data_IF_531130135897
#
_entry.id   IF_531130135897
#
_cell.length_a   1.000
_cell.length_b   1.000
_cell.length_c   1.000
_cell.angle_alpha   90.00
_cell.angle_beta   90.00
_cell.angle_gamma   90.00
#
_symmetry.space_group_name_H-M   'P 1'
#
loop_
_entity.id
_entity.type
_entity.pdbx_description
1 polymer ?
#
# COMPACT_ATOMS: atom_id res chain seq x y z
N UNK A 1 -2.89 -13.77 16.57
CA UNK A 1 -2.58 -12.46 16.64
C UNK A 1 -1.18 -12.08 16.25
N UNK A 2 -0.69 -10.74 15.79
CA UNK A 2 0.21 -10.33 15.94
C UNK A 2 1.52 -9.85 16.85
N UNK A 3 1.94 -10.38 17.47
CA UNK A 3 2.33 -9.95 18.65
C UNK A 3 3.30 -8.60 19.07
N UNK A 4 2.77 -7.75 19.91
CA UNK A 4 3.22 -6.63 20.05
C UNK A 4 2.13 -5.18 19.12
N UNK A 5 2.12 -5.83 18.36
CA UNK A 5 0.88 -4.89 18.10
C UNK A 5 -0.19 -4.59 18.95
N UNK A 6 -0.51 -2.72 18.64
CA UNK A 6 -1.51 -2.71 19.37
C UNK A 6 -3.24 -3.06 19.63
N UNK A 7 -4.04 -3.59 20.29
CA UNK A 7 -5.61 -4.39 20.13
C UNK A 7 -6.43 -3.27 20.32
N UNK A 8 -6.08 -1.60 19.43
CA UNK A 8 -6.96 -0.47 19.69
C UNK A 8 -7.45 0.04 18.80
N UNK A 9 -8.67 0.86 18.45
CA UNK A 9 -8.49 0.81 16.74
C UNK A 9 -8.30 2.40 16.77
N UNK A 10 -8.33 2.78 17.41
CA UNK A 10 -7.68 4.20 17.74
C UNK A 10 -5.99 4.59 17.41
N UNK A 11 -5.25 3.14 18.17
CA UNK A 11 -3.86 3.59 17.87
C UNK A 11 -3.87 2.87 16.46
N UNK A 12 -4.81 1.76 15.66
CA UNK A 12 -4.66 1.45 14.08
C UNK A 12 -5.00 2.85 13.18
N UNK A 13 -6.19 3.74 13.51
CA UNK A 13 -6.77 4.47 12.79
C UNK A 13 -5.62 6.03 12.71
N UNK A 14 -4.93 6.39 13.83
CA UNK A 14 -3.85 7.11 14.35
C UNK A 14 -3.36 7.86 13.18
N UNK A 15 -2.45 6.80 12.52
CA UNK A 15 -1.26 6.98 11.74
C UNK A 15 -1.97 7.59 10.21
N UNK A 16 -2.77 6.96 10.09
CA UNK A 16 -4.03 7.34 8.63
C UNK A 16 -4.67 8.88 8.48
N UNK A 17 -4.74 9.23 10.17
CA UNK A 17 -5.84 10.36 10.47
C UNK A 17 -4.46 11.45 10.29
N UNK A 18 -3.46 11.48 10.74
CA UNK A 18 -2.20 12.06 11.08
C UNK A 18 -2.29 12.66 9.37
N UNK A 19 -1.74 11.62 8.71
CA UNK A 19 -1.05 11.75 6.77
C UNK A 19 -2.18 12.34 6.70
N UNK A 20 -3.55 12.12 6.49
CA UNK A 20 -4.36 12.84 6.03
C UNK A 20 -4.37 14.64 6.59
N UNK A 21 -4.40 14.80 7.92
CA UNK A 21 -4.41 15.87 8.43
C UNK A 21 -3.20 16.68 7.91
N UNK A 22 -1.88 15.99 7.55
CA UNK A 22 -0.82 16.78 6.88
C UNK A 22 -1.22 17.06 5.60
N UNK A 23 -1.84 16.18 4.87
CA UNK A 23 -1.93 16.43 3.44
C UNK A 23 -3.33 17.45 3.21
N UNK A 24 -4.29 17.44 3.49
CA UNK A 24 -5.10 18.60 4.07
C UNK A 24 -4.81 19.99 4.17
N UNK A 25 -3.66 20.21 5.62
CA UNK A 25 -3.72 20.94 5.55
C UNK A 25 -2.60 21.53 4.19
N UNK A 26 -1.94 20.98 4.28
CA UNK A 26 -0.62 21.31 2.85
C UNK A 26 -1.83 22.09 1.87
N UNK A 27 -2.82 21.05 1.25
CA UNK A 27 -3.70 21.40 0.40
C UNK A 27 -4.21 22.78 0.72
N UNK A 28 -4.86 23.45 2.14
CA UNK A 28 -5.21 24.65 2.98
C UNK A 28 -4.40 25.42 2.87
N UNK A 29 -3.50 25.57 2.02
CA UNK A 29 -2.16 26.30 2.80
C UNK A 29 -1.83 26.84 1.31
N UNK A 30 -2.24 25.78 -0.03
CA UNK A 30 -1.70 26.25 -1.10
C UNK A 30 -0.38 25.47 -1.86
N UNK A 31 0.72 24.58 -0.50
CA UNK A 31 1.46 23.89 -0.95
C UNK A 31 1.04 22.88 -1.31
N UNK A 32 -0.02 21.73 -1.55
CA UNK A 32 -0.05 20.88 -2.30
C UNK A 32 -0.38 20.99 -3.73
N UNK A 33 -0.17 20.05 -5.03
CA UNK A 33 0.90 18.84 -4.31
C UNK A 33 2.52 19.39 -4.51
N UNK A 34 2.83 18.80 -3.76
CA UNK A 34 4.29 18.94 -3.09
C UNK A 34 4.74 17.42 -2.69
N UNK A 35 5.71 16.79 -3.50
CA UNK A 35 6.27 15.61 -3.41
C UNK A 35 7.27 15.60 -1.65
N UNK A 36 7.73 16.52 -1.51
CA UNK A 36 8.22 16.37 -0.21
C UNK A 36 7.47 16.44 0.79
N UNK A 37 6.52 17.09 0.88
CA UNK A 37 5.41 16.89 2.20
C UNK A 37 4.46 15.70 2.06
N UNK A 38 4.05 15.01 0.69
CA UNK A 38 3.86 13.60 0.80
C UNK A 38 4.37 12.86 0.93
N UNK A 39 5.31 12.67 0.93
CA UNK A 39 6.89 12.11 1.66
C UNK A 39 6.91 12.22 3.18
N UNK A 40 6.66 13.23 3.44
CA UNK A 40 6.86 13.71 5.21
C UNK A 40 5.85 13.36 6.05
N UNK A 41 4.56 13.50 5.08
CA UNK A 41 2.98 12.52 5.61
C UNK A 41 3.58 11.24 5.96
N UNK A 42 3.98 10.68 4.93
CA UNK A 42 3.93 9.20 5.34
C UNK A 42 4.96 8.55 6.08
N UNK A 43 6.09 9.31 5.94
CA UNK A 43 7.66 8.55 6.98
C UNK A 43 7.12 9.31 8.23
N UNK A 44 6.84 9.79 8.49
CA UNK A 44 5.99 10.59 10.01
C UNK A 44 5.02 9.35 10.28
N UNK A 45 4.11 8.85 9.71
CA UNK A 45 3.25 7.75 9.95
C UNK A 45 3.94 6.55 10.16
N UNK A 46 5.13 6.47 8.85
CA UNK A 46 5.51 4.96 9.71
C UNK A 46 6.61 5.06 10.64
N UNK A 47 7.05 6.19 11.35
CA UNK A 47 8.23 6.59 12.66
C UNK A 47 7.13 6.29 13.48
N UNK A 48 5.87 6.59 14.17
CA UNK A 48 4.91 6.61 14.87
C UNK A 48 4.70 5.34 14.70
N UNK A 49 4.35 4.80 13.58
CA UNK A 49 3.75 3.54 13.67
C UNK A 49 4.86 2.14 14.02
N UNK A 50 6.31 2.27 14.00
CA UNK A 50 6.96 1.96 14.70
C UNK A 50 7.46 1.80 15.79
N UNK A 51 7.60 3.28 15.85
CA UNK A 51 7.49 3.53 17.68
C UNK A 51 6.20 2.69 18.31
N UNK A 52 4.73 3.05 18.24
CA UNK A 52 3.82 1.98 19.05
C UNK A 52 4.06 0.58 18.79
N UNK A 53 5.07 -0.47 17.98
CA UNK A 53 5.13 -1.66 18.19
C UNK A 53 6.67 -1.97 18.87
N UNK A 54 7.31 -0.56 18.50
CA UNK A 54 9.16 -1.13 18.56
C UNK A 54 9.58 -1.39 17.49
N UNK A 55 10.57 -0.61 17.36
CA UNK A 55 11.36 -0.43 16.13
C UNK A 55 11.92 -2.28 15.12
N UNK A 56 12.50 -3.13 16.10
CA UNK A 56 12.99 -3.89 15.76
C UNK A 56 12.03 -5.22 14.71
N UNK A 57 10.75 -5.52 16.25
CA UNK A 57 9.77 -5.84 16.32
C UNK A 57 8.80 -5.47 14.52
N UNK A 58 8.97 -4.21 14.65
CA UNK A 58 8.01 -3.94 13.51
C UNK A 58 8.22 -4.55 12.04
N UNK A 59 9.50 -4.28 12.20
CA UNK A 59 10.38 -4.52 10.96
C UNK A 59 10.30 -5.82 10.68
N UNK A 60 10.13 -6.43 11.52
CA UNK A 60 10.14 -7.96 11.91
C UNK A 60 9.41 -8.37 11.03
N UNK A 61 7.93 -8.35 11.84
CA UNK A 61 6.70 -8.47 11.34
C UNK A 61 6.28 -7.58 10.25
N UNK A 62 6.68 -7.38 9.43
CA UNK A 62 7.13 -6.57 7.72
C UNK A 62 7.58 -8.04 6.91
N UNK A 63 7.86 -8.69 7.51
CA UNK A 63 8.71 -9.64 6.66
C UNK A 63 9.49 -9.48 5.39
N UNK A 64 9.73 -8.42 5.33
CA UNK A 64 11.47 -8.18 4.58
C UNK A 64 12.58 -9.10 4.33
N UNK A 65 12.80 -9.82 5.10
CA UNK A 65 13.09 -10.90 5.46
C UNK A 65 12.56 -12.02 4.74
N UNK A 66 13.24 -13.05 3.97
CA UNK A 66 12.30 -13.95 3.53
C UNK A 66 12.75 -15.18 3.85
N UNK A 67 14.13 -15.23 4.91
CA UNK A 67 14.38 -16.37 5.57
C UNK A 67 13.56 -16.81 6.71
N UNK A 68 13.72 -18.20 7.22
CA UNK A 68 13.05 -18.66 8.26
C UNK A 68 14.29 -19.37 9.59
N UNK A 69 13.87 -19.21 10.63
CA UNK A 69 14.60 -19.74 11.60
C UNK A 69 15.32 -20.84 11.40
N UNK A 70 16.83 -20.70 11.46
CA UNK A 70 17.92 -21.44 11.04
C UNK A 70 18.05 -21.55 9.32
N UNK A 71 17.68 -20.84 8.64
CA UNK A 71 18.03 -20.59 7.01
C UNK A 71 18.96 -19.55 6.72
N UNK A 72 19.78 -19.48 5.72
CA UNK A 72 21.04 -18.61 5.74
C UNK A 72 20.37 -18.14 4.33
N UNK A 73 20.94 -16.52 4.09
CA UNK A 73 20.22 -15.81 2.81
C UNK A 73 20.86 -16.77 1.57
N UNK A 74 22.13 -16.94 1.45
CA UNK A 74 22.60 -17.30 0.67
C UNK A 74 22.16 -19.13 0.16
N UNK A 75 21.10 -19.65 0.68
CA UNK A 75 19.84 -20.50 0.33
C UNK A 75 18.82 -20.16 -0.07
N UNK A 76 18.40 -19.06 0.34
CA UNK A 76 16.61 -18.95 0.05
C UNK A 76 16.10 -17.58 -0.84
N UNK A 77 17.46 -17.23 -0.63
CA UNK A 77 17.57 -15.71 -2.00
C UNK A 77 16.42 -15.76 -3.26
N UNK A 78 16.36 -17.26 -3.66
CA UNK A 78 15.56 -17.34 -4.74
C UNK A 78 14.15 -16.86 -4.23
N UNK A 79 13.80 -17.08 -3.22
CA UNK A 79 12.64 -16.37 -2.41
C UNK A 79 12.27 -15.06 -3.11
N UNK A 80 13.15 -13.99 -3.31
CA UNK A 80 12.66 -12.97 -3.51
C UNK A 80 12.15 -12.55 -4.80
N UNK A 81 12.83 -13.67 -5.96
CA UNK A 81 12.66 -13.63 -7.37
C UNK A 81 11.04 -14.07 -7.37
N UNK A 82 10.64 -14.82 -6.46
CA UNK A 82 8.83 -15.50 -6.77
C UNK A 82 8.33 -13.93 -6.01
N UNK A 83 8.88 -13.70 -5.26
CA UNK A 83 7.82 -12.52 -4.37
C UNK A 83 7.73 -11.64 -5.44
N UNK A 84 9.11 -10.75 -5.44
CA UNK A 84 8.77 -10.08 -6.64
C UNK A 84 8.03 -10.60 -8.35
N UNK A 85 7.88 -11.80 -8.63
CA UNK A 85 7.51 -12.40 -9.94
C UNK A 85 5.99 -11.79 -9.86
N UNK A 86 5.41 -12.38 -8.58
CA UNK A 86 3.95 -12.12 -8.13
C UNK A 86 3.61 -10.85 -8.21
N UNK A 87 4.43 -10.25 -7.09
CA UNK A 87 3.97 -8.76 -7.30
C UNK A 87 3.65 -7.80 -8.45
N UNK A 88 4.80 -7.68 -9.50
CA UNK A 88 4.62 -7.65 -11.09
C UNK A 88 3.63 -8.27 -11.83
N UNK A 89 3.27 -9.52 -11.46
CA UNK A 89 1.90 -10.20 -12.04
C UNK A 89 0.61 -9.55 -11.77
N UNK A 90 0.98 -9.24 -10.35
CA UNK A 90 -0.33 -9.12 -10.03
C UNK A 90 -0.58 -7.25 -10.38
N UNK A 91 0.51 -6.31 -9.83
CA UNK A 91 0.43 -4.95 -10.41
C UNK A 91 0.32 -4.63 -11.53
N UNK A 92 0.73 -5.41 -12.94
CA UNK A 92 0.62 -5.43 -13.94
C UNK A 92 -0.94 -6.20 -14.64
N UNK A 93 -1.29 -7.04 -13.80
CA UNK A 93 -2.57 -7.43 -14.13
C UNK A 93 -3.76 -6.13 -13.91
N UNK A 94 -3.68 -5.79 -12.71
CA UNK A 94 -4.46 -4.66 -11.77
C UNK A 94 -4.76 -3.29 -13.27
N UNK A 95 -3.31 -3.22 -13.57
CA UNK A 95 -3.29 -2.37 -14.32
C UNK A 95 -4.37 -2.45 -15.39
N UNK A 96 -3.96 -3.50 -16.18
CA UNK A 96 -4.26 -4.08 -17.74
C UNK A 96 -6.03 -4.27 -17.58
N UNK A 97 -6.51 -4.55 -16.58
CA UNK A 97 -8.17 -4.33 -16.20
C UNK A 97 -8.56 -2.77 -16.03
N UNK A 98 -7.93 -2.54 -15.40
CA UNK A 98 -8.29 -1.13 -14.97
C UNK A 98 -8.15 -0.17 -16.33
N UNK A 99 -7.15 0.03 -16.94
CA UNK A 99 -6.90 1.05 -18.04
C UNK A 99 -7.57 0.33 -19.46
N UNK A 100 -8.27 -0.67 -19.77
CA UNK A 100 -8.34 -1.67 -20.84
C UNK A 100 -9.84 -2.24 -20.74
N UNK A 101 -10.50 -2.35 -19.34
CA UNK A 101 -11.59 -3.12 -19.56
C UNK A 101 -12.60 -2.08 -18.92
N UNK A 102 -12.09 -0.92 -17.82
CA UNK A 102 -13.58 -0.84 -17.16
C UNK A 102 -13.63 1.03 -17.68
N UNK A 103 -12.45 1.55 -18.52
CA UNK A 103 -12.50 3.34 -18.63
C UNK A 103 -12.68 3.91 -17.41
N UNK A 104 -12.52 3.16 -16.41
CA UNK A 104 -11.99 4.05 -15.47
C UNK A 104 -11.47 5.23 -15.93
N UNK A 105 -11.36 6.49 -15.71
CA UNK A 105 -10.05 7.32 -15.14
C UNK A 105 -9.14 6.77 -14.89
N UNK A 106 -7.67 6.73 -15.31
CA UNK A 106 -7.16 5.18 -14.51
C UNK A 106 -6.96 5.82 -13.25
N UNK A 107 -7.76 5.01 -11.98
CA UNK A 107 -7.80 4.89 -10.75
C UNK A 107 -6.94 4.68 -10.15
N UNK A 108 -6.40 5.61 -9.00
CA UNK A 108 -5.29 6.54 -8.93
C UNK A 108 -4.33 6.46 -8.84
N UNK A 109 -3.21 6.99 -9.16
CA UNK A 109 -2.27 7.74 -8.37
C UNK A 109 -2.99 8.79 -8.32
N UNK A 110 -2.47 9.45 -6.95
CA UNK A 110 -2.12 10.35 -6.88
C UNK A 110 -1.93 11.41 -7.94
N UNK A 111 -3.15 11.58 -8.68
CA UNK A 111 -3.10 12.39 -9.79
C UNK A 111 -2.48 13.83 -9.55
N UNK A 112 -2.48 14.76 -8.89
CA UNK A 112 -2.04 15.70 -8.64
C UNK A 112 -0.11 15.50 -8.29
N UNK A 113 -0.17 14.55 -7.65
CA UNK A 113 1.51 14.32 -7.15
C UNK A 113 1.80 13.45 -8.96
N UNK A 114 1.39 13.01 -9.63
CA UNK A 114 1.51 12.33 -10.73
C UNK A 114 1.77 13.19 -11.90
N UNK A 115 1.08 14.52 -12.10
CA UNK A 115 1.05 15.62 -12.57
C UNK A 115 2.72 16.43 -12.04
N UNK A 116 3.03 16.51 -10.79
CA UNK A 116 3.89 17.13 -10.62
C UNK A 116 5.31 16.53 -10.82
N UNK A 117 5.33 15.13 -10.83
CA UNK A 117 6.60 14.37 -11.36
C UNK A 117 6.75 13.95 -12.84
N UNK A 118 5.53 14.51 -13.48
CA UNK A 118 5.56 14.69 -15.14
C UNK A 118 7.00 15.33 -15.47
N UNK A 119 6.77 16.39 -14.71
CA UNK A 119 7.84 17.44 -14.54
C UNK A 119 9.24 16.98 -14.32
N UNK A 120 9.53 16.15 -14.01
CA UNK A 120 10.92 15.39 -13.50
C UNK A 120 11.24 14.28 -14.84
N UNK A 121 12.49 13.83 -14.43
CA UNK A 121 13.14 12.59 -14.98
C UNK A 121 12.18 11.42 -14.99
N UNK A 122 12.42 10.78 -16.03
CA UNK A 122 11.78 9.11 -15.77
C UNK A 122 12.18 8.43 -14.52
N UNK A 123 13.44 8.28 -14.59
CA UNK A 123 14.33 7.51 -13.74
C UNK A 123 13.86 7.88 -12.56
N UNK A 124 13.69 9.34 -12.11
CA UNK A 124 13.49 9.84 -10.64
C UNK A 124 11.78 9.52 -10.44
N UNK A 125 11.20 10.15 -11.37
CA UNK A 125 9.68 9.67 -11.02
C UNK A 125 9.47 8.03 -10.63
N UNK A 126 10.14 7.05 -11.25
CA UNK A 126 10.17 5.99 -10.79
C UNK A 126 10.75 5.53 -9.51
N UNK A 127 12.14 6.02 -9.19
CA UNK A 127 12.32 6.45 -7.81
C UNK A 127 11.21 6.77 -6.58
N UNK A 128 10.71 7.86 -6.84
CA UNK A 128 9.82 8.36 -6.50
C UNK A 128 8.23 7.63 -5.90
N UNK A 129 7.81 6.65 -7.02
CA UNK A 129 7.12 5.55 -6.78
C UNK A 129 7.59 4.09 -5.72
N UNK A 130 8.66 4.26 -6.04
CA UNK A 130 8.97 2.97 -4.62
C UNK A 130 9.12 3.53 -3.82
N UNK A 131 9.64 4.49 -3.31
CA UNK A 131 9.68 5.08 -2.14
C UNK A 131 8.14 5.09 -1.77
N UNK A 132 7.11 5.65 -2.35
CA UNK A 132 5.85 6.09 -2.24
C UNK A 132 5.36 4.78 -1.23
N UNK A 133 5.37 3.50 -2.49
CA UNK A 133 4.71 2.03 -2.48
C UNK A 133 5.22 1.36 -1.25
N UNK A 134 6.68 1.69 -0.77
CA UNK A 134 7.51 1.55 0.22
C UNK A 134 6.09 1.66 1.72
N UNK A 135 6.60 3.05 1.49
CA UNK A 135 6.20 3.74 2.48
C UNK A 135 4.13 3.80 3.12
N UNK A 136 3.80 3.26 2.22
CA UNK A 136 2.28 3.36 1.94
C UNK A 136 1.98 1.95 1.94
N UNK A 137 2.55 0.99 1.51
CA UNK A 137 2.38 -0.56 2.00
C UNK A 137 2.89 -1.01 3.62
N UNK A 138 3.97 -0.30 4.39
CA UNK A 138 4.21 -0.53 5.62
C UNK A 138 3.19 0.30 6.61
N UNK A 139 2.18 1.54 6.29
CA UNK A 139 1.71 1.95 6.78
C UNK A 139 0.94 0.98 6.77
N UNK A 140 -0.29 0.38 5.80
CA UNK A 140 -1.37 -0.31 5.67
C UNK A 140 -0.85 -1.65 6.11
N UNK A 141 0.52 -1.97 5.90
CA UNK A 141 0.69 -3.33 6.88
C UNK A 141 0.26 -3.47 8.93
N UNK A 142 0.91 -1.72 8.96
CA UNK A 142 0.54 -1.79 10.22
C UNK A 142 -0.86 -1.62 10.62
N UNK A 143 -1.67 -0.69 9.75
CA UNK A 143 -3.11 -0.67 9.96
C UNK A 143 -3.40 -2.18 10.02
N UNK A 144 -3.21 -3.40 9.24
CA UNK A 144 -3.90 -4.23 9.06
C UNK A 144 -4.01 -4.78 10.18
N UNK A 145 -2.35 -4.97 10.79
CA UNK A 145 -2.06 -6.42 12.01
C UNK A 145 -2.97 -5.24 12.88
N UNK A 146 -2.71 -4.23 13.17
CA UNK A 146 -3.64 -2.86 14.81
C UNK A 146 -4.88 -3.41 14.51
N UNK A 147 -5.61 -3.42 13.56
CA UNK A 147 -7.30 -3.76 13.31
C UNK A 147 -7.40 -4.84 13.48
N UNK A 148 -6.58 -5.75 12.94
CA UNK A 148 -6.95 -7.39 13.29
C UNK A 148 -6.92 -7.47 14.43
N UNK A 149 -5.88 -7.28 15.22
CA UNK A 149 -5.58 -7.36 17.10
C UNK A 149 -6.84 -7.03 17.61
N UNK A 150 -7.23 -5.45 17.33
CA UNK A 150 -8.46 -5.31 17.72
C UNK A 150 -9.59 -5.58 17.44
N UNK A 151 -10.38 -6.49 16.35
CA UNK A 151 -10.95 -7.14 16.06
C UNK A 151 -10.60 -8.92 17.04
N UNK A 152 -10.08 -9.30 16.66
CA UNK A 152 -9.77 -10.35 17.29
C UNK A 152 -10.08 -10.63 19.09
N UNK A 153 -9.61 -9.17 19.49
CA UNK A 153 -9.78 -8.92 21.13
C UNK A 153 -10.85 -8.40 21.62
N UNK A 154 -11.67 -7.27 20.75
CA UNK A 154 -13.04 -6.52 20.65
C UNK A 154 -14.40 -8.32 20.78
N UNK A 155 -13.88 -8.48 19.49
CA UNK A 155 -15.13 -9.40 19.72
C UNK A 155 -14.79 -10.94 19.42
N UNK A 156 -13.70 -10.93 19.82
CA UNK A 156 -13.59 -13.03 19.76
C UNK A 156 -13.37 -13.49 19.09
N UNK A 157 -12.79 -12.79 17.88
CA UNK A 157 -12.94 -13.60 16.52
C UNK A 157 -11.88 -14.48 16.33
N UNK A 158 -12.04 -15.08 15.64
CA UNK A 158 -10.53 -16.47 15.41
C UNK A 158 -9.89 -15.29 14.38
N UNK A 159 -8.61 -16.14 14.40
CA UNK A 159 -7.59 -14.70 14.43
C UNK A 159 -7.40 -14.73 12.81
N UNK A 160 -7.51 -15.12 11.84
CA UNK A 160 -7.56 -15.52 10.67
C UNK A 160 -8.73 -14.30 10.06
N UNK A 161 -10.04 -14.91 10.60
CA UNK A 161 -10.92 -14.03 10.28
C UNK A 161 -10.68 -12.15 10.55
N UNK A 162 -10.03 -12.09 12.14
CA UNK A 162 -9.38 -10.76 12.45
C UNK A 162 -8.72 -10.01 11.42
N UNK A 163 -7.70 -11.12 11.05
CA UNK A 163 -6.76 -10.14 9.94
C UNK A 163 -6.91 -10.06 8.79
N UNK A 164 -8.39 -10.94 8.06
CA UNK A 164 -9.07 -11.14 7.12
C UNK A 164 -9.84 -9.19 6.86
N UNK A 165 -10.45 -9.09 8.00
CA UNK A 165 -10.89 -7.70 8.38
C UNK A 165 -10.37 -6.63 8.78
N UNK A 166 -8.81 -6.88 8.91
CA UNK A 166 -7.50 -5.89 9.37
C UNK A 166 -7.29 -5.34 7.97
N UNK A 167 -7.40 -6.46 7.17
CA UNK A 167 -6.89 -5.85 5.82
C UNK A 167 -7.82 -5.23 5.04
N UNK A 168 -9.09 -5.28 5.29
CA UNK A 168 -10.38 -4.97 4.78
C UNK A 168 -9.92 -3.55 5.50
N UNK A 169 -10.23 -2.81 6.58
CA UNK A 169 -10.36 -2.27 7.66
C UNK A 169 -8.91 -1.08 7.28
N UNK A 170 -8.00 -1.19 7.07
CA UNK A 170 -6.39 -0.77 6.77
C UNK A 170 -6.78 -0.38 5.15
N UNK A 171 -7.11 -1.21 4.57
CA UNK A 171 -7.11 -1.10 2.81
C UNK A 171 -8.14 0.39 2.54
N UNK A 172 -9.32 0.48 3.45
CA UNK A 172 -10.00 1.38 3.47
C UNK A 172 -9.81 2.69 4.02
N UNK A 173 -9.03 2.68 5.09
CA UNK A 173 -7.80 3.88 5.79
C UNK A 173 -7.29 4.55 4.73
N UNK A 174 -6.37 4.06 4.17
CA UNK A 174 -5.43 3.97 2.86
C UNK A 174 -6.24 4.61 2.08
N UNK A 175 -7.12 3.96 1.38
CA UNK A 175 -7.80 4.86 0.29
C UNK A 175 -8.60 6.13 0.20
N UNK A 176 -8.66 6.07 1.91
CA UNK A 176 -9.51 7.36 2.03
C UNK A 176 -8.69 8.50 1.96
N UNK A 177 -7.46 8.47 2.78
CA UNK A 177 -6.15 9.10 2.68
C UNK A 177 -5.82 10.13 0.98
N UNK A 178 -6.70 9.48 0.46
CA UNK A 178 -6.15 9.87 -1.11
C UNK A 178 -7.47 11.37 -1.85
N UNK A 179 -8.02 11.11 -0.38
CA UNK A 179 -9.43 11.97 -1.11
C UNK A 179 -8.58 13.81 -1.37
N UNK A 180 -7.70 13.77 -0.60
CA UNK A 180 -6.75 15.21 -1.07
C UNK A 180 -6.38 15.21 -2.84
N UNK A 181 -5.84 14.55 -3.04
CA UNK A 181 -4.69 13.99 -4.26
C UNK A 181 -6.06 13.84 -5.59
N UNK A 182 -7.00 13.41 -4.98
CA UNK A 182 -7.90 12.72 -6.10
C UNK A 182 -8.91 14.18 -6.32
N UNK A 183 -9.09 14.96 -4.83
CA UNK A 183 -9.88 16.32 -5.10
C UNK A 183 -11.24 15.58 -5.64
N UNK A 184 -11.40 17.01 -6.64
CA UNK A 184 -13.14 16.25 -7.28
C UNK A 184 -13.50 15.92 -8.19
N UNK A 185 -12.27 15.12 -8.69
CA UNK A 185 -12.12 14.24 -9.90
C UNK A 185 -12.82 12.46 -9.07
N UNK A 186 -12.82 12.57 -7.83
CA UNK A 186 -12.84 10.90 -7.67
C UNK A 186 -14.61 10.78 -7.00
N UNK A 187 -14.85 9.70 -7.74
CA UNK A 187 -16.24 9.48 -7.28
C UNK A 187 -16.86 8.49 -6.32
N UNK A 188 -17.67 7.63 -6.37
CA UNK A 188 -17.77 6.34 -5.10
C UNK A 188 -16.97 5.00 -5.98
N UNK A 189 -16.89 4.51 -7.45
CA UNK A 189 -17.16 3.68 -7.60
C UNK A 189 -15.40 3.56 -7.75
N UNK A 190 -14.95 4.74 -8.06
CA UNK A 190 -13.58 5.15 -7.49
C UNK A 190 -12.86 4.24 -5.82
N UNK A 191 -13.80 5.13 -5.26
CA UNK A 191 -13.35 4.61 -4.22
C UNK A 191 -13.54 3.24 -4.05
N UNK A 192 -14.58 2.46 -4.32
CA UNK A 192 -14.88 1.58 -4.28
C UNK A 192 -13.69 0.05 -4.87
N UNK A 193 -13.13 0.33 -5.90
CA UNK A 193 -11.97 0.30 -6.66
C UNK A 193 -10.65 0.15 -6.43
N UNK A 194 -10.38 0.74 -6.02
CA UNK A 194 -9.19 1.75 -4.91
C UNK A 194 -9.16 0.74 -3.55
N UNK A 195 -10.51 0.24 -3.14
CA UNK A 195 -10.57 -0.63 -1.74
C UNK A 195 -9.96 -1.72 -1.97
N UNK A 196 -10.45 -1.93 -3.41
CA UNK A 196 -10.53 -3.44 -3.45
C UNK A 196 -9.23 -3.83 -4.35
N UNK A 197 -8.02 -2.76 -4.71
CA UNK A 197 -6.76 -3.25 -5.34
C UNK A 197 -5.98 -3.07 -3.80
N UNK A 198 -5.92 -2.04 -3.17
CA UNK A 198 -5.68 -2.32 -1.76
C UNK A 198 -5.83 -3.46 -1.08
N UNK A 199 -6.81 -3.86 -1.01
CA UNK A 199 -7.28 -5.30 -0.48
C UNK A 199 -6.38 -6.30 -1.45
N UNK A 200 -6.58 -6.51 -2.45
CA UNK A 200 -5.39 -7.60 -3.49
C UNK A 200 -3.97 -7.39 -3.08
N UNK A 201 -3.13 -6.35 -3.13
CA UNK A 201 -2.11 -6.28 -3.23
C UNK A 201 -1.92 -6.49 -1.65
N UNK A 202 -2.39 -5.99 -0.33
CA UNK A 202 -1.99 -6.36 1.05
C UNK A 202 -2.22 -8.04 1.11
N UNK A 203 -3.50 -8.82 0.45
CA UNK A 203 -3.89 -9.82 0.51
C UNK A 203 -2.43 -11.01 -0.26
N UNK A 204 -2.21 -10.62 -1.10
CA UNK A 204 -1.16 -11.21 -1.76
C UNK A 204 0.06 -12.12 -0.85
N UNK A 205 0.74 -10.99 0.07
CA UNK A 205 1.65 -11.95 1.12
C UNK A 205 0.99 -12.90 1.59
N UNK A 206 -0.36 -12.79 2.41
CA UNK A 206 -1.10 -13.39 3.26
C UNK A 206 -1.39 -15.19 2.43
N UNK A 207 -1.63 -14.99 0.77
CA UNK A 207 -2.30 -15.61 -0.13
C UNK A 207 -0.58 -17.38 0.25
N UNK A 208 0.45 -16.63 0.02
CA UNK A 208 1.61 -17.74 0.33
C UNK A 208 1.44 -18.13 1.23
N UNK A 209 1.43 -17.52 2.43
CA UNK A 209 1.30 -17.82 4.16
C UNK A 209 0.46 -18.68 4.04
N UNK A 210 -1.00 -18.90 3.79
CA UNK A 210 -2.21 -19.71 4.44
C UNK A 210 -1.85 -20.64 3.53
N UNK A 211 -1.52 -20.84 2.25
CA UNK A 211 -2.08 -22.24 1.44
C UNK A 211 -1.28 -22.88 1.44
N UNK A 212 0.13 -23.06 1.96
CA UNK A 212 1.78 -24.04 1.97
C UNK A 212 1.42 -24.39 0.86
N UNK A 213 1.31 -23.78 -0.83
CA UNK A 213 0.91 -24.30 -1.88
C UNK A 213 2.53 -24.80 -2.47
N UNK A 214 3.33 -24.66 -2.22
CA UNK A 214 4.94 -24.84 -2.44
C UNK A 214 5.23 -26.08 -1.48
N UNK A 215 4.83 -26.79 -0.83
CA UNK A 215 5.15 -27.73 0.31
C UNK A 215 6.85 -27.50 1.00
N UNK A 216 7.88 -27.87 0.43
CA UNK A 216 8.99 -28.06 1.19
C UNK A 216 9.58 -26.18 0.82
N UNK A 217 8.75 -25.64 -0.53
CA UNK A 217 9.52 -23.77 -0.46
C UNK A 217 8.23 -22.70 0.50
N UNK A 218 7.75 -23.73 1.64
CA UNK A 218 6.99 -22.85 2.28
C UNK A 218 6.83 -21.70 3.31
N UNK A 219 6.33 -20.94 2.75
CA UNK A 219 6.37 -19.54 2.58
C UNK A 219 5.88 -19.49 4.42
N UNK A 220 6.66 -19.65 5.35
CA UNK A 220 5.70 -19.82 6.83
C UNK A 220 5.33 -18.47 7.06
N UNK A 221 5.61 -17.39 6.58
CA UNK A 221 5.59 -16.40 6.88
C UNK A 221 4.87 -14.61 5.87
N UNK A 222 4.22 -13.74 6.40
CA UNK A 222 3.71 -12.86 5.75
C UNK A 222 4.96 -12.03 4.91
N UNK A 223 4.70 -11.78 3.72
CA UNK A 223 6.08 -10.53 3.31
C UNK A 223 5.25 -9.68 2.35
N UNK A 224 5.85 -8.39 2.97
CA UNK A 224 5.62 -6.99 1.97
C UNK A 224 6.23 -6.92 1.27
N UNK A 225 6.93 -8.09 0.30
CA UNK A 225 7.45 -7.68 -0.72
C UNK A 225 6.81 -7.78 -1.63
N UNK A 226 5.57 -8.67 -2.06
CA UNK A 226 4.76 -8.85 -3.34
C UNK A 226 3.79 -7.76 -3.36
N UNK A 227 3.26 -7.02 -2.09
CA UNK A 227 2.31 -5.69 -1.94
C UNK A 227 3.15 -4.61 -2.66
N UNK A 228 4.17 -4.40 -2.17
CA UNK A 228 5.27 -3.17 -2.64
C UNK A 228 5.34 -3.68 -3.99
N UNK A 229 5.92 -4.75 -4.29
CA UNK A 229 6.10 -4.75 -5.94
C UNK A 229 4.87 -4.47 -6.89
N UNK A 230 3.67 -4.97 -6.06
CA UNK A 230 2.26 -4.50 -7.07
C UNK A 230 1.89 -3.60 -7.02
N UNK A 231 2.53 -2.59 -5.86
CA UNK A 231 1.89 -1.24 -6.17
C UNK A 231 2.54 -0.66 -6.82
N UNK A 232 4.47 -0.62 -6.40
CA UNK A 232 5.14 0.55 -7.58
C UNK A 232 4.91 0.11 -8.99
N UNK A 233 4.80 -1.17 -9.21
CA UNK A 233 4.36 -1.56 -10.98
C UNK A 233 3.36 -0.70 -11.25
N UNK A 234 1.99 -1.30 -10.34
CA UNK A 234 0.60 -0.33 -10.90
C UNK A 234 1.18 1.33 -11.13
N UNK A 235 1.61 1.55 -10.28
CA UNK A 235 2.01 3.54 -10.18
C UNK A 235 2.63 3.62 -11.60
N UNK A 236 3.57 2.96 -11.38
CA UNK A 236 4.91 3.07 -12.88
C UNK A 236 3.91 3.13 -13.52
N UNK A 237 3.26 1.77 -14.02
CA UNK A 237 2.37 1.83 -15.73
C UNK A 237 1.43 2.93 -15.81
N UNK A 238 0.75 3.61 -14.70
CA UNK A 238 -0.31 4.66 -14.71
C UNK A 238 0.85 5.83 -15.19
N UNK A 239 1.99 6.57 -14.60
CA UNK A 239 2.61 7.11 -14.62
C UNK A 239 3.34 7.51 -16.18
N UNK A 240 3.18 6.00 -16.51
CA UNK A 240 4.17 6.02 -18.12
C UNK A 240 2.59 6.64 -18.91
N UNK A 241 1.83 5.65 -18.80
CA UNK A 241 0.19 6.03 -19.23
C UNK A 241 0.14 7.57 -19.43
N UNK A 242 0.39 8.11 -18.44
CA UNK A 242 -0.24 9.49 -18.12
C UNK A 242 0.94 10.35 -18.99
N UNK A 243 2.24 10.01 -18.94
CA UNK A 243 3.12 10.51 -19.75
C UNK A 243 3.33 10.79 -21.20
N UNK A 244 2.43 9.31 -21.73
CA UNK A 244 2.20 9.10 -23.03
C UNK A 244 0.79 10.09 -23.93
N UNK A 245 -0.40 10.45 -22.73
CA UNK A 245 -1.47 10.39 -23.08
C UNK A 245 -1.47 11.92 -22.39
N UNK A 246 -2.09 12.78 -23.34
CA UNK A 246 -1.86 14.43 -22.77
C UNK A 246 -2.94 14.84 -21.48
N UNK A 247 -3.08 15.62 -20.73
CA UNK A 247 -4.08 15.57 -19.79
C UNK A 247 -5.42 15.80 -20.30
N UNK A 248 -5.22 15.90 -21.69
CA UNK A 248 -7.17 16.34 -21.86
C UNK A 248 -7.80 15.40 -21.80
N UNK A 249 -7.21 13.95 -21.70
CA UNK A 249 -8.51 13.07 -21.21
C UNK A 249 -8.73 13.15 -20.06
N UNK A 250 -7.84 13.93 -18.64
CA UNK A 250 -8.23 14.29 -17.90
C UNK A 250 -9.12 15.55 -17.22
N UNK A 251 -9.13 16.29 -18.50
CA UNK A 251 -10.25 17.71 -18.26
C UNK A 251 -11.85 17.03 -18.11
N UNK A 252 -12.35 17.00 -16.51
CA UNK A 252 -13.72 17.31 -16.48
C UNK A 252 -14.21 17.83 -17.95
N UNK A 253 -15.18 16.82 -18.74
CA UNK A 253 -16.24 17.36 -19.35
C UNK A 253 -16.94 18.53 -18.59
N UNK A 254 -16.70 19.70 -18.91
CA UNK A 254 -17.52 20.84 -19.00
C UNK A 254 -19.19 21.27 -19.15
#
# INVERSE_FOLDING_TARGET
>A
MEEGFPKSFLAGIFPFILTYAILLTSAMTGTFPNVVIFYFSIFVSVIISAGLVGFNRFFDALGFDVTQPGETISKVWWRYLIYIGLGFVIGYFCYRILAKGLNLAIFPLDFALSLSLQTIPLYLSVLNWLIVALGEEILRTYGMFTFGNWFESKFKLHPQTALSLGIIVSSIAFILLHTIAWSTSANLMNYLVGALISILFTSVGFILYHKQIFGKLAFLEFSIIPGVVAHFIFDTMVDLQMRVLPPLMFLAFI
#
